data_IF_434264674320
#
_entry.id   IF_434264674320
#
_cell.length_a   1.000
_cell.length_b   1.000
_cell.length_c   1.000
_cell.angle_alpha   90.00
_cell.angle_beta   90.00
_cell.angle_gamma   90.00
#
_symmetry.space_group_name_H-M   'P 1'
#
loop_
_entity.id
_entity.type
_entity.pdbx_description
1 polymer ?
#
# COMPACT_ATOMS: atom_id res chain seq x y z
N UNK A 1 -1.08 3.25 -7.76
CA UNK A 1 -1.90 2.23 -7.64
C UNK A 1 -2.47 2.65 -9.42
N UNK A 2 -3.02 1.46 -10.08
CA UNK A 2 -3.41 1.35 -11.00
C UNK A 2 -4.77 2.25 -11.28
N UNK A 3 -5.33 2.54 -10.70
CA UNK A 3 -6.63 3.26 -10.02
C UNK A 3 -6.51 4.76 -10.57
N UNK A 4 -5.29 5.36 -9.90
CA UNK A 4 -4.45 6.30 -10.42
C UNK A 4 -4.62 6.77 -11.69
N UNK A 5 -4.06 5.79 -12.86
CA UNK A 5 -3.68 6.40 -13.74
C UNK A 5 -4.77 5.81 -14.40
N UNK A 6 -5.46 5.43 -14.41
CA UNK A 6 -7.56 5.23 -15.02
C UNK A 6 -8.55 6.24 -14.93
N UNK A 7 -8.47 6.78 -13.69
CA UNK A 7 -9.20 7.68 -13.20
C UNK A 7 -8.81 9.19 -12.52
N UNK A 8 -7.96 9.90 -12.93
CA UNK A 8 -7.02 10.77 -12.66
C UNK A 8 -7.10 11.40 -11.27
N UNK A 9 -7.06 12.33 -11.09
CA UNK A 9 -7.13 13.13 -9.69
C UNK A 9 -8.25 13.17 -8.60
N UNK A 10 -9.79 12.79 -8.91
CA UNK A 10 -10.67 13.04 -8.05
C UNK A 10 -10.90 11.06 -8.11
N UNK A 11 -10.50 10.63 -7.20
CA UNK A 11 -10.10 9.42 -6.75
C UNK A 11 -11.26 9.34 -5.14
N UNK A 12 -11.64 8.40 -5.13
CA UNK A 12 -12.98 8.47 -3.88
C UNK A 12 -12.03 7.05 -3.01
N UNK A 13 -11.92 6.94 -2.00
CA UNK A 13 -11.65 5.83 -1.10
C UNK A 13 -12.39 4.80 -1.39
N UNK A 14 -13.70 4.64 -1.62
CA UNK A 14 -14.79 3.62 -1.73
C UNK A 14 -14.43 2.77 -3.04
N UNK A 15 -13.12 3.82 -4.03
CA UNK A 15 -13.16 3.24 -5.39
C UNK A 15 -12.23 2.02 -5.51
N UNK A 16 -10.98 2.49 -4.42
CA UNK A 16 -9.22 1.42 -4.26
C UNK A 16 -9.57 0.70 -3.20
N UNK A 17 -10.48 1.18 -2.32
CA UNK A 17 -10.73 0.33 -1.15
C UNK A 17 -11.52 -1.21 -1.14
N UNK A 18 -11.35 -2.07 -0.54
CA UNK A 18 -12.93 -3.05 -0.69
C UNK A 18 -12.98 -3.82 0.46
N UNK A 19 -14.15 -4.15 1.16
CA UNK A 19 -14.63 -4.67 1.87
C UNK A 19 -14.39 -6.08 1.90
N UNK A 20 -13.66 -7.10 2.63
CA UNK A 20 -13.78 -8.63 2.26
C UNK A 20 -13.85 -9.46 3.79
N UNK A 21 -13.49 -10.58 3.70
CA UNK A 21 -13.97 -11.41 4.97
C UNK A 21 -13.87 -10.62 5.95
N UNK A 22 -14.76 -11.13 7.01
CA UNK A 22 -14.63 -10.79 8.45
C UNK A 22 -14.57 -8.85 8.66
N UNK A 23 -15.44 -7.92 7.45
CA UNK A 23 -15.00 -7.14 7.98
C UNK A 23 -13.13 -6.12 7.41
N UNK A 24 -12.83 -7.14 7.03
CA UNK A 24 -11.03 -6.74 6.01
C UNK A 24 -11.11 -5.74 5.09
N UNK A 25 -10.55 -4.70 5.30
CA UNK A 25 -10.46 -3.65 4.20
C UNK A 25 -9.23 -3.82 3.61
N UNK A 26 -9.29 -3.76 2.39
CA UNK A 26 -8.24 -4.67 1.34
C UNK A 26 -8.38 -2.96 0.04
N UNK A 27 -6.80 -2.66 0.46
CA UNK A 27 -6.21 -2.07 -0.76
C UNK A 27 -5.34 -2.55 -1.92
N UNK A 28 -4.82 -2.07 -3.34
CA UNK A 28 -3.45 -2.44 -3.92
C UNK A 28 -3.02 -1.72 -4.14
N UNK A 29 -2.02 -1.56 -3.89
CA UNK A 29 -1.09 -0.51 -4.41
C UNK A 29 -0.85 -0.71 -5.72
N UNK A 30 -1.12 -1.02 -6.54
CA UNK A 30 -0.73 -1.77 -8.53
C UNK A 30 0.69 -2.03 -8.32
N UNK A 31 1.38 -2.48 -9.73
CA UNK A 31 2.46 -2.27 -9.85
C UNK A 31 3.14 -1.50 -11.44
N UNK A 32 4.03 -0.63 -11.22
CA UNK A 32 4.48 0.09 -12.90
C UNK A 32 4.29 -0.78 -13.86
N UNK A 33 4.16 -0.69 -15.02
CA UNK A 33 4.23 -1.17 -16.07
C UNK A 33 5.49 -2.03 -16.24
N UNK A 34 5.58 -3.08 -16.66
CA UNK A 34 6.74 -4.13 -16.84
C UNK A 34 8.00 -3.67 -17.37
N UNK A 35 9.25 -3.10 -16.86
CA UNK A 35 10.03 -2.80 -17.68
C UNK A 35 10.16 -1.10 -17.32
N UNK A 36 9.02 -0.31 -17.14
CA UNK A 36 8.82 1.47 -17.10
C UNK A 36 9.21 1.79 -16.05
N UNK A 37 8.53 1.34 -14.38
CA UNK A 37 8.59 2.27 -13.43
C UNK A 37 9.20 1.51 -12.33
N UNK A 38 8.86 2.13 -11.19
CA UNK A 38 9.64 1.44 -9.66
C UNK A 38 8.77 1.19 -8.90
N UNK A 39 7.77 -0.37 -8.69
CA UNK A 39 7.68 -0.42 -8.16
C UNK A 39 7.07 0.15 -6.31
N UNK A 40 8.74 0.59 -5.95
CA UNK A 40 9.03 1.42 -4.69
C UNK A 40 8.52 2.87 -4.70
N UNK A 41 8.08 3.26 -5.37
CA UNK A 41 7.58 4.85 -5.72
C UNK A 41 6.25 4.69 -5.60
N UNK A 42 5.90 3.41 -6.54
CA UNK A 42 4.10 3.06 -6.25
C UNK A 42 4.00 3.08 -4.68
N UNK A 43 4.41 2.10 -4.13
CA UNK A 43 3.81 1.69 -2.80
C UNK A 43 3.90 3.48 -1.91
N UNK A 44 5.16 4.00 -2.26
CA UNK A 44 5.01 5.51 -1.21
C UNK A 44 3.58 6.31 -2.17
N UNK A 45 3.28 6.61 -3.25
CA UNK A 45 2.10 7.46 -3.44
C UNK A 45 1.01 6.94 -3.01
N UNK A 46 1.03 5.50 -3.10
CA UNK A 46 -0.30 4.61 -2.66
C UNK A 46 -0.32 4.83 -1.13
N UNK A 47 0.80 4.19 -0.22
CA UNK A 47 0.61 5.15 1.20
C UNK A 47 0.09 6.42 0.91
N UNK A 48 0.75 7.21 0.26
CA UNK A 48 0.23 8.93 0.60
C UNK A 48 -1.37 8.94 0.23
N UNK A 49 -1.73 8.83 -1.08
CA UNK A 49 -3.25 8.55 -1.07
C UNK A 49 -3.65 8.11 -0.19
N UNK A 50 -3.69 7.18 0.72
CA UNK A 50 -4.65 6.04 1.54
C UNK A 50 -5.00 7.11 2.57
N UNK A 51 -3.35 8.19 2.82
CA UNK A 51 -3.56 9.09 4.11
C UNK A 51 -4.70 10.16 3.71
N UNK A 52 -4.24 10.87 2.39
CA UNK A 52 -5.19 11.61 2.07
C UNK A 52 -6.67 11.72 2.23
N UNK A 53 -7.17 10.00 2.05
CA UNK A 53 -8.11 9.97 1.31
C UNK A 53 -9.12 9.10 2.99
N UNK A 54 -8.18 9.28 3.90
CA UNK A 54 -8.65 8.86 5.66
C UNK A 54 -9.13 7.55 5.59
N UNK A 55 -8.35 6.77 5.14
CA UNK A 55 -8.44 5.54 5.30
C UNK A 55 -8.23 4.77 6.39
N UNK A 56 -6.94 5.43 7.14
CA UNK A 56 -6.76 5.43 8.23
C UNK A 56 -7.52 5.89 9.83
N UNK A 57 -8.68 5.16 10.01
CA UNK A 57 -9.65 5.53 11.12
C UNK A 57 -9.14 5.06 12.27
N UNK A 58 -9.72 5.99 12.83
CA UNK A 58 -9.60 5.54 14.68
C UNK A 58 -9.65 4.21 15.27
N UNK A 59 -11.15 3.67 14.39
CA UNK A 59 -11.71 2.44 14.57
C UNK A 59 -11.01 1.22 14.10
N UNK A 60 -9.50 0.99 13.73
CA UNK A 60 -8.08 0.41 13.23
C UNK A 60 -7.64 -0.02 13.95
N UNK A 61 -7.78 -1.61 14.61
CA UNK A 61 -6.90 -2.22 15.04
C UNK A 61 -5.75 -2.19 15.12
N UNK A 62 -5.65 -2.68 13.49
CA UNK A 62 -4.38 -3.23 13.21
C UNK A 62 -4.41 -2.92 11.03
N UNK A 63 -3.05 -2.43 10.87
CA UNK A 63 -3.21 -2.51 9.47
C UNK A 63 -1.70 -3.14 8.88
N UNK A 64 -1.78 -3.79 7.74
CA UNK A 64 -0.96 -5.12 7.30
C UNK A 64 -0.34 -4.32 6.14
N UNK A 65 1.07 -4.10 5.89
CA UNK A 65 1.38 -4.17 4.80
C UNK A 65 2.02 -4.99 4.06
N UNK A 66 1.90 -6.08 3.16
CA UNK A 66 2.17 -7.11 2.19
C UNK A 66 3.22 -6.25 1.72
N UNK A 67 4.58 -6.78 1.94
CA UNK A 67 5.27 -5.86 1.15
C UNK A 67 6.49 -7.18 0.60
N UNK A 68 6.69 -6.93 -0.88
CA UNK A 68 7.90 -7.92 -1.49
C UNK A 68 9.27 -7.57 -0.77
N UNK A 69 9.47 -8.97 0.04
CA UNK A 69 11.05 -9.45 0.48
C UNK A 69 12.28 -9.63 -0.74
N UNK A 70 12.15 -9.83 -2.19
CA UNK A 70 13.47 -10.09 -2.81
C UNK A 70 14.06 -9.16 -3.10
N UNK A 71 13.70 -7.57 -3.25
CA UNK A 71 14.85 -6.95 -3.61
C UNK A 71 14.29 -5.36 -2.12
N UNK A 72 15.11 -5.76 -1.78
CA UNK A 72 14.90 -4.37 -0.73
C UNK A 72 16.05 -3.26 -0.56
N UNK A 73 14.74 -2.26 -1.79
CA UNK A 73 15.25 -1.12 -2.43
C UNK A 73 14.67 0.18 -1.54
N UNK A 74 14.86 1.21 -1.53
CA UNK A 74 14.38 2.19 -1.07
C UNK A 74 12.93 2.30 -0.68
N UNK A 75 12.41 2.36 -2.30
CA UNK A 75 10.77 2.27 -2.07
C UNK A 75 10.36 1.52 -1.43
N UNK A 76 10.73 0.02 -1.29
CA UNK A 76 10.39 -1.09 -0.69
C UNK A 76 10.38 -0.61 1.06
N UNK A 77 11.64 -0.32 1.45
CA UNK A 77 11.52 0.01 2.67
C UNK A 77 10.84 1.34 3.05
N UNK A 78 9.69 1.85 2.32
CA UNK A 78 9.76 3.14 2.76
C UNK A 78 8.62 2.66 4.18
N UNK A 79 8.04 1.96 4.37
CA UNK A 79 6.73 1.57 5.22
C UNK A 79 7.59 1.81 6.58
N UNK A 80 9.02 1.05 6.52
CA UNK A 80 9.91 1.45 7.60
C UNK A 80 10.33 2.27 7.79
N UNK A 81 11.00 3.29 6.74
CA UNK A 81 11.51 4.72 7.35
C UNK A 81 10.81 5.54 7.44
N UNK A 82 9.33 5.35 6.83
CA UNK A 82 8.73 6.73 7.52
C UNK A 82 8.15 6.32 8.86
N UNK A 83 7.98 5.17 9.23
CA UNK A 83 7.44 4.59 10.35
C UNK A 83 6.11 4.08 10.44
N UNK A 84 5.63 3.94 9.25
CA UNK A 84 3.72 3.35 9.12
C UNK A 84 3.89 2.23 9.52
N UNK A 85 5.41 1.29 9.56
CA UNK A 85 5.48 0.19 10.24
C UNK A 85 6.38 0.08 11.04
N UNK A 86 5.66 0.07 12.24
CA UNK A 86 6.64 -0.51 13.73
C UNK A 86 6.84 -1.70 14.18
N UNK A 87 6.26 -2.76 13.61
CA UNK A 87 6.42 -3.93 13.46
C UNK A 87 6.60 -5.11 12.40
N UNK A 88 7.67 -5.15 12.60
CA UNK A 88 8.02 -6.35 10.74
C UNK A 88 8.43 -7.84 11.45
N UNK A 89 7.37 -8.98 10.50
CA UNK A 89 7.14 -9.83 10.92
C UNK A 89 7.99 -10.73 9.31
N UNK A 90 8.78 -11.08 9.23
CA UNK A 90 9.31 -11.97 8.08
C UNK A 90 9.18 -13.54 7.90
N UNK A 91 8.35 -13.80 7.31
CA UNK A 91 7.88 -15.37 6.46
C UNK A 91 9.01 -15.88 5.85
N UNK A 92 9.66 -16.83 6.60
CA UNK A 92 10.62 -17.68 5.95
C UNK A 92 10.33 -19.20 6.21
N UNK A 93 11.15 -20.16 5.09
CA UNK A 93 11.19 -21.48 5.33
C UNK A 93 12.62 -21.88 5.21
N UNK A 94 12.89 -23.34 5.60
CA UNK A 94 13.97 -24.05 5.44
C UNK A 94 13.86 -24.95 4.50
#
# INVERSE_FOLDING_TARGET
LDTLRDEGDDIELDSVMKEGYGGIKGVESGGPEPGVGCAGRGIITSINLLEQLGAYTDDLDYVFYDVLGDVVCGGFAMPIREGKAQEIYIVCSG
#
